data_IF_075698531181
#
_entry.id   IF_075698531181
#
_cell.length_a   1.000
_cell.length_b   1.000
_cell.length_c   1.000
_cell.angle_alpha   90.00
_cell.angle_beta   90.00
_cell.angle_gamma   90.00
#
_symmetry.space_group_name_H-M   'P 1'
#
loop_
_entity.id
_entity.type
_entity.pdbx_description
1 polymer ?
#
# COMPACT_ATOMS: atom_id res chain seq x y z
N UNK A 1 4.63 -16.85 -22.91
CA UNK A 1 5.49 -15.38 -22.66
C UNK A 1 5.13 -14.02 -22.11
N UNK A 2 6.46 -14.29 -21.03
CA UNK A 2 6.18 -12.99 -20.15
C UNK A 2 7.04 -12.15 -20.71
N UNK A 3 6.24 -10.95 -20.54
CA UNK A 3 6.72 -9.68 -21.59
C UNK A 3 8.18 -9.30 -20.90
N UNK A 4 9.24 -9.29 -21.46
CA UNK A 4 10.62 -8.64 -21.32
C UNK A 4 10.06 -7.64 -20.28
N UNK A 5 11.09 -7.32 -19.08
CA UNK A 5 11.29 -6.34 -18.23
C UNK A 5 12.08 -5.10 -19.14
N UNK A 6 10.66 -4.39 -19.35
CA UNK A 6 11.13 -2.64 -19.70
C UNK A 6 11.88 -2.11 -18.55
N UNK A 7 13.08 -2.43 -18.74
CA UNK A 7 14.42 -1.37 -17.78
C UNK A 7 13.75 -0.34 -19.09
N UNK A 8 12.58 0.42 -18.61
CA UNK A 8 13.01 2.22 -18.68
C UNK A 8 13.83 2.76 -17.44
N UNK A 9 14.97 3.57 -18.40
CA UNK A 9 15.36 4.07 -17.23
C UNK A 9 15.02 5.64 -17.54
N UNK A 10 13.30 5.59 -16.30
CA UNK A 10 13.09 6.84 -15.66
C UNK A 10 13.33 7.45 -15.14
N UNK A 11 13.85 9.26 -15.96
CA UNK A 11 14.37 10.22 -14.78
C UNK A 11 14.27 9.89 -13.52
N UNK A 12 14.87 10.64 -12.52
CA UNK A 12 14.81 10.79 -11.43
C UNK A 12 13.79 11.17 -10.88
N UNK A 13 13.03 12.00 -11.51
CA UNK A 13 11.53 12.83 -11.05
C UNK A 13 10.27 11.98 -11.55
N UNK A 14 10.87 10.75 -12.21
CA UNK A 14 9.80 9.76 -12.84
C UNK A 14 9.72 8.73 -11.97
N UNK A 15 10.01 8.96 -11.00
CA UNK A 15 9.68 7.95 -9.77
C UNK A 15 8.50 8.05 -9.60
N UNK A 16 8.22 6.43 -8.69
CA UNK A 16 6.41 6.79 -7.94
C UNK A 16 5.17 7.15 -8.98
N UNK A 17 4.99 7.06 -9.96
CA UNK A 17 4.22 7.68 -11.18
C UNK A 17 2.36 7.26 -10.30
N UNK A 18 2.40 6.08 -9.32
CA UNK A 18 0.99 5.83 -8.96
C UNK A 18 0.83 6.92 -7.68
N UNK A 19 1.89 7.24 -7.13
CA UNK A 19 2.06 8.73 -6.38
C UNK A 19 1.52 10.03 -6.87
N UNK A 20 2.43 9.79 -8.02
CA UNK A 20 2.26 11.61 -8.26
C UNK A 20 1.68 11.91 -9.63
N UNK A 21 1.35 10.51 -10.37
CA UNK A 21 0.32 11.21 -11.60
C UNK A 21 -1.34 10.28 -11.32
N UNK A 22 -2.34 10.74 -11.29
CA UNK A 22 -3.68 10.67 -11.11
C UNK A 22 -4.41 9.83 -12.06
N UNK A 23 -3.90 10.33 -13.65
CA UNK A 23 -4.51 9.73 -14.65
C UNK A 23 -4.19 8.45 -14.48
N UNK A 24 -2.43 8.28 -14.58
CA UNK A 24 -1.72 6.78 -14.72
C UNK A 24 -2.48 5.79 -13.20
N UNK A 25 -2.25 6.77 -12.03
CA UNK A 25 -2.88 6.02 -10.59
C UNK A 25 -4.73 5.59 -11.42
N UNK A 26 -5.22 6.36 -12.06
CA UNK A 26 -6.97 5.55 -12.24
C UNK A 26 -6.85 4.68 -13.18
N UNK A 27 -5.76 4.69 -14.20
CA UNK A 27 -5.71 3.35 -15.52
C UNK A 27 -5.25 2.13 -14.92
N UNK A 28 -4.49 2.11 -13.47
CA UNK A 28 -3.95 1.43 -12.70
C UNK A 28 -5.00 0.69 -12.46
N UNK A 29 -5.60 1.54 -11.08
CA UNK A 29 -7.01 1.20 -10.44
C UNK A 29 -7.96 0.18 -11.40
N UNK A 30 -8.17 1.24 -12.61
CA UNK A 30 -9.74 0.60 -13.67
C UNK A 30 -8.54 -0.52 -14.02
N UNK A 31 -7.94 -1.11 -14.26
CA UNK A 31 -7.48 -2.49 -15.21
C UNK A 31 -7.32 -3.13 -13.88
N UNK A 32 -7.09 -3.25 -12.50
CA UNK A 32 -6.69 -3.86 -11.81
C UNK A 32 -8.01 -4.60 -10.80
N UNK A 33 -9.03 -3.66 -11.44
CA UNK A 33 -10.62 -4.01 -10.23
C UNK A 33 -11.32 -4.62 -11.54
N UNK A 34 -11.13 -4.68 -13.29
CA UNK A 34 -11.60 -5.45 -14.15
C UNK A 34 -10.93 -6.77 -13.65
N UNK A 35 -9.40 -6.53 -13.69
CA UNK A 35 -8.91 -8.24 -13.58
C UNK A 35 -9.37 -8.80 -12.55
N UNK A 36 -9.53 -8.45 -10.79
CA UNK A 36 -10.26 -8.69 -9.71
C UNK A 36 -11.69 -9.17 -9.96
N UNK A 37 -12.71 -8.32 -10.73
CA UNK A 37 -14.14 -8.88 -11.65
C UNK A 37 -14.11 -10.09 -12.15
N UNK A 38 -12.80 -10.18 -12.85
CA UNK A 38 -13.16 -11.13 -13.99
C UNK A 38 -12.59 -12.47 -13.16
N UNK A 39 -11.46 -12.51 -12.36
CA UNK A 39 -11.34 -14.01 -11.47
C UNK A 39 -12.32 -13.88 -10.71
N UNK A 40 -13.52 -13.56 -9.78
CA UNK A 40 -14.22 -13.32 -9.65
C UNK A 40 -13.85 -13.19 -7.64
N UNK A 41 -12.70 -12.47 -8.04
CA UNK A 41 -12.29 -12.44 -6.80
C UNK A 41 -12.74 -10.92 -5.77
N UNK A 42 -13.25 -10.20 -6.69
CA UNK A 42 -14.16 -9.18 -5.89
C UNK A 42 -15.45 -8.73 -6.54
N UNK A 43 -16.27 -8.13 -5.99
CA UNK A 43 -17.71 -7.64 -6.23
C UNK A 43 -17.72 -6.80 -6.97
N UNK A 44 -19.12 -5.94 -7.72
CA UNK A 44 -18.85 -4.30 -8.38
C UNK A 44 -18.79 -3.01 -7.36
N UNK A 45 -19.48 -3.52 -6.18
CA UNK A 45 -19.14 -2.84 -4.99
C UNK A 45 -18.03 -3.05 -4.18
N UNK A 46 -17.40 -3.46 -4.57
CA UNK A 46 -15.25 -3.71 -3.88
C UNK A 46 -15.04 -2.29 -4.50
N UNK A 47 -14.18 -1.83 -3.45
CA UNK A 47 -13.55 -0.36 -4.00
C UNK A 47 -11.99 -0.75 -3.80
N UNK A 48 -11.22 -0.39 -4.81
CA UNK A 48 -9.52 -0.45 -4.83
C UNK A 48 -9.56 0.92 -4.51
N UNK A 49 -8.55 1.29 -3.59
CA UNK A 49 -7.71 2.20 -3.36
C UNK A 49 -6.19 1.65 -3.23
N UNK A 50 -5.79 2.70 -3.59
CA UNK A 50 -3.99 2.77 -3.66
C UNK A 50 -3.86 3.75 -2.36
N UNK A 51 -2.22 3.11 -1.52
CA UNK A 51 -2.05 3.52 -0.62
C UNK A 51 -0.40 3.53 -0.33
N UNK A 52 -0.27 4.22 0.58
CA UNK A 52 1.23 4.55 0.44
C UNK A 52 1.71 4.00 1.78
N UNK A 53 2.57 2.80 2.32
CA UNK A 53 2.64 2.21 3.57
C UNK A 53 4.32 2.53 3.52
N UNK A 54 4.54 3.30 5.02
CA UNK A 54 5.87 3.99 5.07
C UNK A 54 6.69 3.52 6.29
N UNK A 55 7.33 2.49 6.32
CA UNK A 55 7.89 1.91 7.26
C UNK A 55 9.29 2.98 8.17
N UNK A 56 9.54 4.29 7.31
CA UNK A 56 10.70 5.59 7.46
C UNK A 56 9.83 6.58 6.69
N UNK A 57 9.48 7.67 7.75
CA UNK A 57 9.47 8.39 7.07
C UNK A 57 10.08 9.48 7.72
N UNK A 58 10.51 10.90 7.36
CA UNK A 58 11.09 11.73 8.10
C UNK A 58 9.69 12.57 9.08
N UNK A 59 10.47 12.42 10.55
CA UNK A 59 9.65 12.99 11.57
C UNK A 59 8.44 14.29 11.22
N UNK A 60 9.02 15.52 10.50
CA UNK A 60 8.64 16.14 10.10
C UNK A 60 7.51 16.03 8.55
N UNK A 61 7.39 14.98 8.41
CA UNK A 61 6.58 14.93 6.83
C UNK A 61 5.58 14.19 6.53
N UNK A 62 5.47 13.38 7.75
CA UNK A 62 3.98 12.32 8.39
C UNK A 62 3.07 13.47 7.88
N UNK A 63 2.43 14.21 8.41
CA UNK A 63 1.57 15.09 8.25
C UNK A 63 1.12 15.71 7.05
N UNK A 64 2.45 16.18 6.34
CA UNK A 64 2.27 16.20 4.71
C UNK A 64 1.84 15.29 4.17
N UNK A 65 2.37 14.15 4.12
CA UNK A 65 2.07 12.42 3.28
C UNK A 65 0.65 12.21 3.69
N UNK A 66 0.26 12.56 4.80
CA UNK A 66 -0.95 12.52 5.58
C UNK A 66 -2.30 12.83 4.42
N UNK A 67 -2.04 14.47 4.58
CA UNK A 67 -2.67 15.46 3.89
C UNK A 67 -2.54 14.65 2.26
N UNK A 68 -1.59 14.39 1.64
CA UNK A 68 -1.13 14.78 0.30
C UNK A 68 -2.36 13.36 0.01
N UNK A 69 -1.82 12.46 0.78
CA UNK A 69 -2.33 10.85 0.52
C UNK A 69 -4.54 11.15 0.26
N UNK A 70 -4.65 11.91 1.55
CA UNK A 70 -6.34 12.22 1.75
C UNK A 70 -6.69 13.22 0.58
N UNK A 71 -5.97 14.12 0.31
CA UNK A 71 -6.68 14.67 -0.62
C UNK A 71 -6.69 13.93 -2.05
N UNK A 72 -5.48 13.01 -2.18
CA UNK A 72 -5.73 12.25 -3.54
C UNK A 72 -6.53 10.98 -3.55
N UNK A 73 -7.55 11.06 -2.75
CA UNK A 73 -8.37 9.64 -2.13
C UNK A 73 -7.21 8.06 -2.35
N UNK A 74 -6.23 8.33 -1.50
CA UNK A 74 -5.46 7.28 -1.27
C UNK A 74 -5.28 7.15 0.62
N UNK A 75 -4.94 5.88 0.95
CA UNK A 75 -5.01 5.79 2.19
C UNK A 75 -3.10 6.15 2.71
N UNK A 76 -2.70 6.13 3.64
CA UNK A 76 -1.53 5.95 4.51
C UNK A 76 -1.59 5.55 5.63
N UNK A 77 -0.33 4.95 5.53
CA UNK A 77 0.16 4.17 6.66
C UNK A 77 1.13 4.56 7.61
N UNK A 78 1.22 4.92 8.09
CA UNK A 78 3.15 5.55 8.52
C UNK A 78 3.14 4.53 9.69
N UNK A 79 4.49 4.38 10.22
CA UNK A 79 5.00 3.58 11.39
C UNK A 79 4.69 3.35 12.36
N UNK A 80 3.91 4.07 12.86
CA UNK A 80 2.84 4.08 14.09
C UNK A 80 1.38 2.94 13.65
N UNK A 81 0.93 3.73 12.19
CA UNK A 81 -0.41 3.08 11.94
C UNK A 81 0.28 1.08 11.91
N UNK A 82 1.18 1.19 11.17
CA UNK A 82 1.77 -0.49 11.31
C UNK A 82 2.39 -1.31 12.49
N UNK A 83 2.46 -0.46 13.30
CA UNK A 83 2.72 -1.05 14.37
C UNK A 83 1.01 -1.69 15.52
N UNK A 84 0.64 -0.29 15.27
CA UNK A 84 -1.04 -0.56 15.99
C UNK A 84 -1.89 -1.78 14.97
N UNK A 85 -1.83 -1.85 13.79
CA UNK A 85 -2.21 -3.33 13.26
C UNK A 85 -2.06 -4.29 13.53
N UNK A 86 -0.84 -4.76 13.67
CA UNK A 86 0.35 -5.44 14.27
C UNK A 86 -0.05 -6.27 15.72
N UNK A 87 -0.07 -5.12 16.28
CA UNK A 87 -0.96 -5.09 18.07
C UNK A 87 -2.03 -5.83 18.12
N UNK A 88 -3.26 -5.41 16.96
CA UNK A 88 -4.69 -5.54 17.10
C UNK A 88 -4.46 -7.32 16.35
N UNK A 89 -3.81 -7.67 15.33
CA UNK A 89 -3.56 -8.61 14.91
C UNK A 89 -3.18 -9.86 15.45
N UNK A 90 -2.27 -9.18 16.63
CA UNK A 90 -1.72 -10.27 17.76
C UNK A 90 -3.27 -10.54 18.70
N UNK A 91 -4.03 -10.16 19.00
CA UNK A 91 -5.24 -10.00 20.10
C UNK A 91 -6.38 -10.77 18.90
N UNK A 92 -6.32 -10.91 17.64
CA UNK A 92 -7.05 -11.26 17.05
C UNK A 92 -6.80 -13.11 17.22
N UNK A 93 -5.13 -13.71 17.91
CA UNK A 93 -5.36 -14.93 18.06
C UNK A 93 -4.67 -15.69 16.55
N UNK A 94 -4.48 -14.87 15.45
CA UNK A 94 -3.73 -15.54 14.62
C UNK A 94 -2.45 -16.06 15.11
N UNK A 95 -1.91 -17.81 15.34
CA UNK A 95 -1.11 -17.54 16.63
C UNK A 95 -0.19 -18.52 15.52
N UNK A 96 -0.43 -18.90 14.64
CA UNK A 96 -0.01 -20.12 13.50
C UNK A 96 1.12 -19.29 12.39
N UNK A 97 0.85 -18.68 11.86
CA UNK A 97 1.71 -17.97 11.11
C UNK A 97 2.88 -17.36 11.58
N UNK A 98 4.26 -17.62 10.67
CA UNK A 98 5.34 -16.71 10.77
C UNK A 98 5.13 -15.63 10.94
N UNK A 99 4.56 -14.91 10.38
CA UNK A 99 4.25 -13.28 10.34
C UNK A 99 3.93 -12.19 11.77
N UNK A 100 3.50 -13.99 12.51
CA UNK A 100 3.00 -13.39 14.12
C UNK A 100 4.21 -13.85 14.96
N UNK A 101 5.14 -14.73 15.17
CA UNK A 101 6.77 -15.01 15.52
C UNK A 101 7.85 -13.63 15.26
N UNK A 102 7.70 -13.29 14.17
CA UNK A 102 8.15 -11.97 13.92
C UNK A 102 7.27 -10.76 13.76
N UNK A 103 6.16 -10.42 14.20
CA UNK A 103 5.30 -9.34 14.94
C UNK A 103 5.97 -9.28 16.47
N UNK A 104 5.50 -10.31 17.32
CA UNK A 104 6.00 -10.79 18.72
C UNK A 104 7.64 -9.91 18.88
N UNK A 105 8.77 -10.55 18.14
CA UNK A 105 10.13 -10.09 17.89
C UNK A 105 10.03 -8.45 17.98
N UNK A 106 9.42 -8.07 16.55
CA UNK A 106 9.33 -6.22 16.25
C UNK A 106 8.90 -5.44 17.50
N UNK A 107 7.57 -6.04 18.08
CA UNK A 107 7.34 -5.37 19.18
C UNK A 107 7.52 -5.21 20.21
N UNK A 108 8.77 -5.69 20.50
CA UNK A 108 9.12 -6.43 21.82
C UNK A 108 10.66 -5.64 22.68
N UNK A 109 11.13 -4.95 21.18
CA UNK A 109 12.08 -3.92 21.47
C UNK A 109 11.29 -2.36 21.07
#
# INVERSE_FOLDING_TARGET
VYPEHVTHSTPRWDKYKLLTNDMYRDLVIGTLRQALLNSGECNEETKVKVGLIAAKVHKNRIDTLKEYCHNADMFFWGPDDIRQGLRDLEKQGYADNMAMIITKLLLRN
#
